data_IF_557950337442
#
_entry.id   IF_557950337442
#
_cell.length_a   1.000
_cell.length_b   1.000
_cell.length_c   1.000
_cell.angle_alpha   90.00
_cell.angle_beta   90.00
_cell.angle_gamma   90.00
#
_symmetry.space_group_name_H-M   'P 1'
#
loop_
_entity.id
_entity.type
_entity.pdbx_description
1 polymer ?
#
# COMPACT_ATOMS: atom_id res chain seq x y z
N UNK A 1 -27.62 -26.42 4.41
CA UNK A 1 -26.30 -26.42 3.79
C UNK A 1 -24.74 -25.73 5.73
N UNK A 2 -24.02 -26.43 5.61
CA UNK A 2 -23.39 -25.96 6.99
C UNK A 2 -23.37 -24.27 6.46
N UNK A 3 -23.44 -23.89 7.90
CA UNK A 3 -22.76 -22.53 7.63
C UNK A 3 -21.72 -21.69 7.44
N UNK A 4 -20.61 -22.32 7.31
CA UNK A 4 -19.38 -21.96 6.91
C UNK A 4 -18.97 -22.17 5.00
N UNK A 5 -20.37 -22.77 4.39
CA UNK A 5 -20.65 -22.63 3.10
C UNK A 5 -21.08 -21.13 2.33
N UNK A 6 -22.06 -20.69 3.29
CA UNK A 6 -22.42 -19.24 2.71
C UNK A 6 -21.98 -18.30 3.14
N UNK A 7 -20.21 -18.21 4.29
CA UNK A 7 -19.87 -17.69 4.16
C UNK A 7 -18.65 -17.23 3.10
N UNK A 8 -18.56 -18.11 2.61
CA UNK A 8 -18.23 -18.13 0.73
C UNK A 8 -18.23 -18.05 -0.13
N UNK A 9 -19.87 -17.69 -0.29
CA UNK A 9 -20.41 -17.24 -0.55
C UNK A 9 -20.88 -15.85 -1.64
N UNK A 10 -19.80 -14.70 -0.61
CA UNK A 10 -20.27 -13.50 -0.87
C UNK A 10 -18.13 -13.00 -0.88
N UNK A 11 -17.43 -12.60 -1.73
CA UNK A 11 -16.40 -11.90 -1.03
C UNK A 11 -16.42 -10.77 -0.27
N UNK A 12 -16.00 -10.78 0.87
CA UNK A 12 -15.11 -9.17 1.82
C UNK A 12 -15.04 -9.24 1.54
N UNK A 13 -14.66 -7.81 1.48
CA UNK A 13 -13.42 -6.91 1.49
C UNK A 13 -13.75 -6.08 2.66
N UNK A 14 -12.19 -6.41 3.74
CA UNK A 14 -11.94 -5.42 4.69
C UNK A 14 -11.75 -3.92 4.59
N UNK A 15 -12.01 -3.44 5.07
CA UNK A 15 -11.61 -1.49 5.52
C UNK A 15 -10.62 -2.04 6.66
N UNK A 16 -9.53 -1.11 6.46
CA UNK A 16 -8.67 -1.23 7.48
C UNK A 16 -7.81 -0.24 7.35
N UNK A 17 -8.06 0.64 8.34
CA UNK A 17 -7.08 1.98 8.20
C UNK A 17 -5.98 2.19 9.85
N UNK A 18 -5.48 1.16 9.08
CA UNK A 18 -4.15 0.92 10.18
C UNK A 18 -2.98 0.39 9.71
N UNK A 19 -1.52 0.33 9.53
CA UNK A 19 -0.55 -0.87 9.33
C UNK A 19 -0.15 -1.87 10.11
N UNK A 20 -1.38 -3.08 9.95
CA UNK A 20 -1.26 -4.24 10.59
C UNK A 20 0.24 -4.71 10.51
N UNK A 21 1.17 -4.80 9.81
CA UNK A 21 2.05 -5.45 9.53
C UNK A 21 3.20 -4.48 10.40
N UNK A 22 2.99 -3.35 10.66
CA UNK A 22 3.64 -2.81 11.62
C UNK A 22 3.97 -3.68 13.29
N UNK A 23 2.60 -3.24 13.28
CA UNK A 23 2.05 -4.37 15.03
C UNK A 23 2.16 -5.78 14.99
N UNK A 24 2.06 -6.09 13.69
CA UNK A 24 2.15 -8.04 13.96
C UNK A 24 2.30 -8.29 12.46
N UNK A 25 3.61 -8.41 11.88
CA UNK A 25 3.27 -9.13 10.23
C UNK A 25 2.77 -10.55 10.25
N UNK A 26 2.33 -10.97 11.21
CA UNK A 26 1.57 -12.19 11.08
C UNK A 26 -0.18 -12.02 11.58
N UNK A 27 -0.79 -11.06 11.18
CA UNK A 27 -1.88 -10.68 11.18
C UNK A 27 -2.61 -11.22 10.43
N UNK A 28 -3.40 -11.95 10.55
CA UNK A 28 -4.67 -13.12 9.31
C UNK A 28 -4.93 -11.71 8.53
N UNK A 29 -5.39 -10.95 8.94
CA UNK A 29 -6.16 -9.65 8.09
C UNK A 29 -5.66 -9.17 6.85
N UNK A 30 -3.83 -9.40 6.98
CA UNK A 30 -3.00 -9.16 6.01
C UNK A 30 -3.35 -10.33 4.67
N UNK A 31 -3.77 -11.20 5.04
CA UNK A 31 -4.27 -12.15 3.78
C UNK A 31 -5.34 -12.10 2.87
N UNK A 32 -6.40 -11.46 3.59
CA UNK A 32 -8.14 -11.01 3.51
C UNK A 32 -8.15 -9.74 2.48
N UNK A 33 -8.89 -10.09 1.42
CA UNK A 33 -9.00 -9.06 0.70
C UNK A 33 -9.48 -7.78 1.21
N UNK A 34 -8.52 -6.82 1.03
CA UNK A 34 -8.97 -5.39 1.99
C UNK A 34 -8.72 -4.00 1.12
N UNK A 35 -8.96 -3.21 1.66
CA UNK A 35 -8.22 -1.88 1.10
C UNK A 35 -7.97 -0.85 2.14
N UNK A 36 -7.09 -0.17 2.18
CA UNK A 36 -6.55 0.48 3.23
C UNK A 36 -6.65 2.41 2.47
N UNK A 37 -7.69 2.72 3.57
CA UNK A 37 -7.89 4.34 3.59
C UNK A 37 -6.53 5.27 3.57
N UNK A 38 -5.97 4.56 4.87
CA UNK A 38 -4.31 6.03 4.90
C UNK A 38 -3.46 5.86 3.86
N UNK A 39 -3.14 4.69 2.93
CA UNK A 39 -2.53 4.42 1.76
C UNK A 39 -2.79 5.43 0.79
N UNK A 40 -4.07 5.57 0.27
CA UNK A 40 -4.39 6.94 -0.44
C UNK A 40 -4.30 7.76 -0.24
N UNK A 41 -4.20 8.52 1.15
CA UNK A 41 -3.62 9.90 1.45
C UNK A 41 -1.79 10.04 1.46
N UNK A 42 -1.36 8.64 1.38
CA UNK A 42 -0.15 8.50 0.95
C UNK A 42 -0.01 8.88 -0.06
N UNK A 43 -0.71 8.04 -1.11
CA UNK A 43 -0.45 8.11 -2.56
C UNK A 43 -0.44 9.27 -3.54
N UNK A 44 -1.39 10.07 -2.88
CA UNK A 44 -2.09 11.60 -3.02
C UNK A 44 -0.98 12.26 -2.90
N UNK A 45 0.00 11.83 -1.43
CA UNK A 45 1.48 13.04 -1.42
C UNK A 45 2.15 12.66 -2.06
N UNK A 46 2.10 11.50 -2.52
CA UNK A 46 3.47 11.21 -3.54
C UNK A 46 3.15 11.62 -4.47
N UNK A 47 2.31 11.69 -5.29
CA UNK A 47 1.76 12.31 -6.38
C UNK A 47 2.08 13.83 -6.17
N UNK A 48 1.37 14.77 -5.33
CA UNK A 48 1.75 15.81 -5.28
C UNK A 48 3.19 16.61 -5.29
N UNK A 49 3.65 15.28 -4.78
CA UNK A 49 5.31 15.71 -4.60
C UNK A 49 6.28 15.93 -5.71
N UNK A 50 5.64 14.62 -7.06
CA UNK A 50 5.57 14.42 -8.38
C UNK A 50 5.66 15.89 -9.00
N UNK A 51 4.08 15.91 -8.61
CA UNK A 51 3.58 17.22 -9.57
C UNK A 51 4.22 18.49 -9.15
N UNK A 52 5.32 18.90 -8.11
CA UNK A 52 5.57 20.16 -7.92
C UNK A 52 6.53 20.45 -9.29
N UNK A 53 7.54 20.00 -9.48
CA UNK A 53 8.09 19.98 -10.38
C UNK A 53 7.73 20.46 -11.78
N UNK A 54 6.33 20.56 -11.88
CA UNK A 54 5.65 20.97 -12.76
C UNK A 54 5.04 22.33 -12.21
N UNK A 55 5.35 22.78 -11.29
CA UNK A 55 4.45 23.77 -10.53
C UNK A 55 6.19 24.98 -10.84
N UNK A 56 6.90 24.23 -9.97
CA UNK A 56 7.76 25.62 -10.01
C UNK A 56 9.25 25.00 -11.20
N UNK A 57 9.31 26.74 -11.88
CA UNK A 57 9.63 26.80 -13.45
C UNK A 57 10.77 26.36 -12.84
N UNK A 58 11.99 25.05 -13.86
CA UNK A 58 13.49 24.93 -13.57
C UNK A 58 14.22 24.38 -12.17
N UNK A 59 12.83 23.70 -11.44
CA UNK A 59 12.87 22.48 -10.71
C UNK A 59 12.81 21.29 -10.81
N UNK A 60 13.74 20.47 -10.78
CA UNK A 60 13.74 18.78 -11.05
C UNK A 60 14.60 18.41 -9.61
N UNK A 61 13.18 17.50 -9.27
CA UNK A 61 13.13 16.79 -8.00
C UNK A 61 13.77 15.93 -8.58
N UNK A 62 13.92 15.08 -10.13
CA UNK A 62 14.67 13.28 -10.22
C UNK A 62 13.97 12.51 -9.63
N UNK A 63 12.31 12.38 -8.54
CA UNK A 63 11.87 11.62 -8.28
C UNK A 63 10.95 11.33 -9.71
N UNK A 64 10.53 11.34 -10.56
CA UNK A 64 9.89 11.40 -11.51
C UNK A 64 9.63 9.72 -12.16
N UNK A 65 11.13 8.82 -11.54
CA UNK A 65 10.99 7.64 -11.44
C UNK A 65 9.91 6.74 -10.95
N UNK A 66 9.55 7.58 -9.59
CA UNK A 66 8.99 6.70 -8.94
C UNK A 66 7.10 6.73 -8.84
N UNK A 67 6.69 7.69 -10.20
CA UNK A 67 5.19 7.67 -9.98
C UNK A 67 4.89 6.29 -10.42
N UNK A 68 3.71 6.20 -9.56
CA UNK A 68 3.06 5.03 -9.38
C UNK A 68 4.12 4.22 -9.32
N UNK A 69 5.02 3.90 -8.73
CA UNK A 69 5.84 2.50 -8.23
C UNK A 69 5.32 2.34 -6.41
N UNK A 70 4.16 3.65 -6.14
CA UNK A 70 4.61 2.79 -4.56
C UNK A 70 3.85 1.64 -3.77
N UNK A 71 3.37 0.50 -4.75
CA UNK A 71 2.82 -0.55 -5.00
C UNK A 71 3.51 -1.99 -5.07
N UNK A 72 5.10 -1.19 -5.90
CA UNK A 72 5.68 -2.34 -6.41
C UNK A 72 7.11 -2.31 -5.09
N UNK A 73 7.44 -4.05 -5.29
CA UNK A 73 8.54 -4.24 -4.59
C UNK A 73 9.36 -5.30 -5.47
N UNK A 74 10.51 -5.40 -4.97
CA UNK A 74 11.19 -6.98 -5.91
C UNK A 74 12.32 -7.12 -4.71
N UNK A 75 12.85 -8.26 -5.62
CA UNK A 75 14.27 -8.44 -4.81
C UNK A 75 15.56 -8.73 -5.54
N UNK A 76 16.44 -7.55 -4.68
CA UNK A 76 17.72 -7.38 -5.34
C UNK A 76 18.83 -8.08 -5.17
N UNK A 77 20.26 -8.67 -5.95
CA UNK A 77 20.84 -9.38 -5.92
C UNK A 77 21.81 -7.89 -4.73
N UNK A 78 22.36 -8.79 -3.08
CA UNK A 78 23.39 -7.73 -2.70
C UNK A 78 24.54 -8.05 -3.03
N UNK A 79 25.99 -7.26 -2.75
CA UNK A 79 27.30 -7.89 -2.86
C UNK A 79 27.79 -9.30 -2.34
N UNK A 80 27.06 -9.65 -1.18
CA UNK A 80 27.21 -11.44 -0.98
C UNK A 80 25.80 -12.35 -1.36
N UNK A 81 25.55 -11.96 -2.62
CA UNK A 81 24.63 -12.89 -3.17
C UNK A 81 23.33 -13.07 -2.63
N UNK A 82 22.94 -12.77 -1.34
CA UNK A 82 21.58 -12.87 -0.73
C UNK A 82 20.85 -11.88 -1.25
N UNK A 83 19.82 -12.32 -1.82
CA UNK A 83 18.81 -10.78 -2.48
C UNK A 83 17.58 -10.23 -1.26
N UNK A 84 17.50 -9.04 -1.38
CA UNK A 84 17.21 -8.06 -0.36
C UNK A 84 15.90 -8.02 -1.11
N UNK A 85 14.55 -7.80 -0.49
CA UNK A 85 13.12 -6.65 -1.00
C UNK A 85 13.43 -5.81 -0.76
N UNK A 86 13.29 -5.09 -2.24
CA UNK A 86 12.93 -3.37 -2.00
C UNK A 86 11.97 -3.11 -2.28
N UNK A 87 11.22 -2.48 -1.28
CA UNK A 87 9.86 -1.54 -1.54
C UNK A 87 10.43 -0.27 -2.49
N UNK A 88 9.09 -0.33 -3.48
CA UNK A 88 9.33 1.16 -4.10
C UNK A 88 8.38 2.19 -3.73
N UNK A 89 7.73 2.11 -2.12
CA UNK A 89 7.06 3.05 -1.80
C UNK A 89 7.94 4.07 -1.37
N UNK A 90 7.50 5.54 -1.34
CA UNK A 90 8.57 6.46 -1.08
C UNK A 90 8.96 6.86 0.59
N UNK A 91 7.57 6.68 0.94
CA UNK A 91 7.67 6.82 2.59
C UNK A 91 8.67 5.09 2.92
N UNK A 92 8.54 4.54 2.70
CA UNK A 92 9.07 3.42 3.05
C UNK A 92 10.31 3.43 2.82
N UNK A 93 10.62 3.68 1.34
CA UNK A 93 12.34 3.88 1.28
C UNK A 93 12.82 5.26 1.91
N UNK A 94 11.99 6.01 2.25
CA UNK A 94 12.69 7.25 3.50
C UNK A 94 13.19 6.69 4.75
N UNK A 95 11.90 5.92 5.24
CA UNK A 95 12.50 5.29 6.43
C UNK A 95 13.30 4.26 6.79
N UNK A 96 13.36 3.39 5.59
CA UNK A 96 14.65 2.73 5.46
C UNK A 96 15.73 3.57 5.27
N UNK A 97 16.41 4.49 4.74
CA UNK A 97 17.03 5.31 4.34
C UNK A 97 17.60 6.25 6.31
N UNK A 98 16.51 6.65 6.42
CA UNK A 98 16.80 6.96 7.97
C UNK A 98 17.46 6.06 8.77
N UNK A 99 16.78 4.99 8.80
CA UNK A 99 16.94 3.33 9.59
C UNK A 99 18.25 2.39 9.13
N UNK A 100 18.65 2.84 8.32
CA UNK A 100 20.02 2.19 7.74
C UNK A 100 20.62 1.31 8.36
N UNK A 101 21.03 2.54 9.24
CA UNK A 101 22.25 1.51 10.40
C UNK A 101 21.35 0.18 11.33
N UNK A 102 20.37 0.62 11.25
CA UNK A 102 19.16 -0.44 12.34
C UNK A 102 18.90 -1.63 11.26
N UNK A 103 19.15 -1.67 9.42
CA UNK A 103 18.41 -2.87 9.00
C UNK A 103 17.52 -3.02 8.73
N UNK A 104 16.18 -2.21 9.44
CA UNK A 104 15.02 -2.57 9.87
C UNK A 104 14.48 -2.18 8.48
N UNK A 105 13.52 -3.75 8.17
CA UNK A 105 13.04 -3.63 7.13
C UNK A 105 11.62 -2.58 6.86
N UNK A 106 11.40 -1.93 6.32
CA UNK A 106 10.07 -1.25 6.12
C UNK A 106 9.32 -1.62 5.00
N UNK A 107 8.39 -2.26 4.83
CA UNK A 107 7.28 -2.62 3.65
C UNK A 107 5.59 -2.36 3.87
N UNK A 108 5.22 -2.01 5.11
CA UNK A 108 4.29 -1.86 5.52
C UNK A 108 3.05 -0.95 4.56
N UNK A 109 4.09 -0.14 4.06
CA UNK A 109 3.02 1.13 3.37
C UNK A 109 2.89 0.39 1.86
N UNK A 110 4.10 -0.51 1.26
CA UNK A 110 3.69 -0.91 -0.17
C UNK A 110 2.91 -2.03 0.37
N UNK A 111 2.78 -2.77 1.04
CA UNK A 111 1.96 -4.19 1.27
C UNK A 111 0.21 -3.42 1.24
N UNK A 112 -0.02 -2.56 1.77
CA UNK A 112 -1.54 -1.79 2.10
C UNK A 112 -1.50 -1.02 0.94
N UNK A 113 -0.44 -0.43 -0.15
CA UNK A 113 -0.69 -0.09 -1.80
C UNK A 113 -0.70 -1.18 -2.49
N UNK A 114 0.04 -1.92 -2.56
CA UNK A 114 -0.48 -3.23 -3.08
C UNK A 114 -2.11 -3.94 -2.74
N UNK A 115 -2.38 -3.89 -2.40
CA UNK A 115 -3.68 -4.32 -1.63
C UNK A 115 -4.85 -3.05 -2.22
N UNK A 116 -4.26 -1.92 -2.14
CA UNK A 116 -5.40 -0.86 -3.15
C UNK A 116 -5.05 -0.77 -4.28
N UNK A 117 -3.78 -1.31 -4.88
CA UNK A 117 -3.52 -1.67 -6.50
C UNK A 117 -3.87 -2.65 -7.04
N UNK A 118 -4.51 -3.76 -6.44
CA UNK A 118 -5.03 -5.23 -6.75
C UNK A 118 -6.70 -4.69 -6.64
N UNK A 119 -7.35 -3.50 -5.96
CA UNK A 119 -8.64 -3.38 -5.47
C UNK A 119 -8.59 -2.28 -7.00
N UNK A 120 -7.97 -1.55 -7.42
CA UNK A 120 -7.68 -0.57 -8.18
C UNK A 120 -7.35 -1.28 -9.75
N UNK A 121 -7.51 -2.33 -9.67
CA UNK A 121 -7.17 -2.97 -10.95
C UNK A 121 -8.58 -3.47 -11.39
N UNK A 122 -9.65 -4.13 -10.64
CA UNK A 122 -10.76 -4.44 -10.74
C UNK A 122 -12.04 -3.53 -10.84
N UNK A 123 -11.63 -2.27 -10.07
CA UNK A 123 -12.48 -1.32 -9.79
C UNK A 123 -11.65 0.03 -9.29
N UNK A 124 -12.37 1.17 -9.56
CA UNK A 124 -11.57 2.70 -9.83
C UNK A 124 -11.08 3.39 -7.97
N UNK A 125 -10.51 4.04 -8.34
CA UNK A 125 -9.62 4.74 -7.26
C UNK A 125 -11.02 5.59 -6.35
N UNK A 126 -11.86 5.97 -7.49
CA UNK A 126 -13.10 6.69 -6.97
C UNK A 126 -14.01 5.73 -6.01
N UNK A 127 -14.43 4.22 -6.97
CA UNK A 127 -14.88 3.07 -5.99
C UNK A 127 -14.20 2.92 -4.31
N UNK A 128 -12.64 3.04 -4.47
CA UNK A 128 -12.12 2.84 -3.60
C UNK A 128 -11.95 3.67 -2.19
N UNK A 129 -12.38 4.83 -2.87
CA UNK A 129 -12.58 6.55 -1.60
C UNK A 129 -13.80 6.05 -1.36
N UNK A 130 -14.85 5.77 -2.20
CA UNK A 130 -16.52 6.08 -1.19
C UNK A 130 -16.68 5.06 -1.08
N UNK A 131 -16.49 3.61 -1.06
CA UNK A 131 -16.64 2.77 -0.62
C UNK A 131 -15.94 2.99 0.49
N UNK A 132 -14.57 2.98 0.89
CA UNK A 132 -14.06 3.58 2.29
C UNK A 132 -14.82 4.49 3.22
N UNK A 133 -15.37 5.68 2.83
CA UNK A 133 -15.77 6.51 3.56
C UNK A 133 -17.04 6.01 3.62
N UNK A 134 -17.57 5.34 2.88
CA UNK A 134 -19.22 4.61 3.43
C UNK A 134 -19.12 3.80 4.49
N UNK A 135 -17.97 2.97 4.30
CA UNK A 135 -17.83 1.52 5.79
C UNK A 135 -16.70 1.65 6.52
N UNK A 136 -16.26 2.94 6.51
CA UNK A 136 -14.94 3.11 7.05
C UNK A 136 -15.11 2.71 8.56
N UNK A 137 -16.77 3.10 9.20
CA UNK A 137 -17.21 2.59 10.69
C UNK A 137 -17.20 1.25 11.07
N UNK A 138 -18.06 0.11 9.85
CA UNK A 138 -18.19 -0.84 9.45
C UNK A 138 -17.32 -1.91 9.66
N UNK A 139 -16.32 -1.44 8.62
CA UNK A 139 -14.80 -2.56 9.01
C UNK A 139 -14.48 -3.32 7.26
N UNK A 140 -16.17 -3.16 7.07
CA UNK A 140 -16.06 -4.00 5.52
C UNK A 140 -17.21 -4.10 4.79
N UNK A 141 -17.04 -4.70 3.53
CA UNK A 141 -18.27 -4.07 2.68
C UNK A 141 -17.94 -5.93 1.77
N UNK A 142 -19.52 -6.37 1.13
CA UNK A 142 -19.12 -7.48 0.22
C UNK A 142 -19.41 -6.80 -1.26
N UNK A 143 -19.19 -7.45 -2.17
CA UNK A 143 -19.07 -7.34 -3.66
C UNK A 143 -19.96 -8.45 -4.44
#
# INVERSE_FOLDING_TARGET
MPVFMAEAARPRWLIVQRYLAKDDENDWRLFEPHVNPEALHWQRAEQDILNIAKVIRGFHNGLDFWSGLGWAGDYFPTETGVPVLVSFNIVDTVMALVKEKELIKYLYHQQEALWNKIFTSYFSEQELEELSKKYIIQGWFEV
#
